data_IF_303503857006
#
_entry.id   IF_303503857006
#
_cell.length_a   1.000
_cell.length_b   1.000
_cell.length_c   1.000
_cell.angle_alpha   90.00
_cell.angle_beta   90.00
_cell.angle_gamma   90.00
#
_symmetry.space_group_name_H-M   'P 1'
#
loop_
_entity.id
_entity.type
_entity.pdbx_description
1 polymer ?
#
# COMPACT_ATOMS: atom_id res chain seq x y z
N UNK A 1 -15.67 -18.59 -29.22
CA UNK A 1 -15.68 -17.45 -29.16
C UNK A 1 -15.73 -16.69 -28.29
N UNK A 2 -16.59 -17.39 -26.93
CA UNK A 2 -16.28 -16.37 -25.63
C UNK A 2 -14.90 -16.22 -25.06
N UNK A 3 -13.98 -17.24 -25.16
CA UNK A 3 -12.50 -17.29 -24.67
C UNK A 3 -11.67 -15.94 -24.78
N UNK A 4 -11.70 -15.77 -26.27
CA UNK A 4 -11.26 -14.55 -27.16
C UNK A 4 -11.63 -13.33 -26.41
N UNK A 5 -12.75 -12.82 -25.51
CA UNK A 5 -13.62 -11.66 -25.30
C UNK A 5 -12.88 -11.49 -23.83
N UNK A 6 -12.64 -12.52 -22.99
CA UNK A 6 -11.88 -12.27 -21.62
C UNK A 6 -10.44 -12.65 -21.72
N UNK A 7 -9.79 -12.99 -22.70
CA UNK A 7 -8.51 -12.63 -22.60
C UNK A 7 -7.73 -11.77 -22.80
N UNK A 8 -7.94 -10.83 -23.52
CA UNK A 8 -7.82 -9.33 -23.66
C UNK A 8 -7.91 -8.79 -22.19
N UNK A 9 -9.02 -8.08 -21.25
CA UNK A 9 -9.10 -8.05 -20.36
C UNK A 9 -8.97 -8.91 -19.25
N UNK A 10 -8.14 -10.01 -19.04
CA UNK A 10 -7.12 -10.94 -18.11
C UNK A 10 -5.94 -11.00 -18.40
N UNK A 11 -5.36 -10.60 -19.78
CA UNK A 11 -4.30 -10.22 -19.44
C UNK A 11 -3.67 -8.99 -19.27
N UNK A 12 -4.54 -7.78 -19.20
CA UNK A 12 -4.90 -6.31 -18.71
C UNK A 12 -4.68 -6.08 -17.50
N UNK A 13 -5.16 -7.39 -16.72
CA UNK A 13 -5.45 -7.48 -15.27
C UNK A 13 -4.22 -7.67 -14.60
N UNK A 14 -3.68 -9.10 -15.62
CA UNK A 14 -2.28 -9.65 -15.13
C UNK A 14 -1.26 -8.33 -14.83
N UNK A 15 -1.54 -7.62 -16.75
CA UNK A 15 -0.49 -6.53 -16.37
C UNK A 15 -0.13 -5.78 -15.61
N UNK A 16 -1.78 -4.95 -15.04
CA UNK A 16 -1.86 -4.16 -13.86
C UNK A 16 -1.50 -4.64 -12.48
N UNK A 17 -1.25 -6.19 -12.30
CA UNK A 17 -0.82 -6.65 -10.99
C UNK A 17 0.80 -6.78 -11.23
N UNK A 18 1.52 -7.08 -12.25
CA UNK A 18 2.44 -6.54 -12.82
C UNK A 18 3.21 -5.30 -12.42
N UNK A 19 2.22 -3.99 -12.75
CA UNK A 19 2.69 -2.68 -12.93
C UNK A 19 2.49 -2.39 -11.06
N UNK A 20 1.41 -2.70 -10.30
CA UNK A 20 1.62 -2.45 -9.03
C UNK A 20 2.76 -3.15 -8.10
N UNK A 21 3.00 -4.49 -8.64
CA UNK A 21 4.14 -5.04 -7.95
C UNK A 21 5.95 -3.94 -8.59
N UNK A 22 5.93 -3.54 -9.28
CA UNK A 22 6.59 -2.51 -9.62
C UNK A 22 6.81 -1.40 -9.12
N UNK A 23 5.58 -1.02 -8.98
CA UNK A 23 5.44 0.15 -8.25
C UNK A 23 5.76 0.05 -6.64
N UNK A 24 4.97 -0.51 -6.26
CA UNK A 24 5.46 -1.73 -4.95
C UNK A 24 6.98 -1.31 -4.72
N UNK A 25 7.91 -1.96 -5.33
CA UNK A 25 9.46 -2.16 -5.66
C UNK A 25 9.80 -0.77 -5.63
N UNK A 26 9.72 0.33 -6.85
CA UNK A 26 10.26 1.43 -6.56
C UNK A 26 9.63 2.45 -5.81
N UNK A 27 8.55 2.24 -4.79
CA UNK A 27 8.40 2.85 -3.65
C UNK A 27 8.20 4.50 -4.23
N UNK A 28 7.54 4.47 -5.11
CA UNK A 28 6.96 5.91 -5.73
C UNK A 28 5.27 6.08 -5.38
N UNK A 29 5.30 6.70 -4.58
CA UNK A 29 3.61 7.00 -4.01
C UNK A 29 2.74 6.85 -5.00
N UNK A 30 3.00 7.72 -6.09
CA UNK A 30 1.99 8.69 -6.90
C UNK A 30 2.07 7.38 -8.19
N UNK A 31 3.08 6.67 -8.44
CA UNK A 31 2.98 5.60 -9.74
C UNK A 31 2.39 4.63 -8.88
N UNK A 32 2.11 3.93 -7.61
CA UNK A 32 1.40 3.46 -6.61
C UNK A 32 -0.01 3.24 -6.68
N UNK A 33 -0.10 4.23 -6.44
CA UNK A 33 -1.93 5.16 -7.10
C UNK A 33 -2.06 5.03 -8.01
N UNK A 34 -1.36 5.23 -8.82
CA UNK A 34 -1.83 5.27 -10.50
C UNK A 34 -1.96 3.77 -10.81
N UNK A 35 -0.99 2.76 -10.41
CA UNK A 35 -1.00 1.18 -10.69
C UNK A 35 -2.55 0.71 -9.94
N UNK A 36 -3.03 0.95 -8.38
CA UNK A 36 -3.42 0.79 -7.80
C UNK A 36 -4.69 1.07 -8.29
N UNK A 37 -5.12 1.89 -8.96
CA UNK A 37 -6.41 2.33 -9.56
C UNK A 37 -6.67 1.94 -10.91
N UNK A 38 -6.08 1.74 -11.68
CA UNK A 38 -5.71 1.38 -12.59
C UNK A 38 -5.95 -0.16 -12.64
N UNK A 39 -5.49 -0.82 -11.54
CA UNK A 39 -5.86 -2.41 -11.48
C UNK A 39 -6.97 -2.78 -11.32
N UNK A 40 -7.95 -1.74 -10.16
CA UNK A 40 -9.20 -1.50 -9.82
C UNK A 40 -10.07 -1.54 -10.39
N UNK A 41 -9.99 -0.50 -11.26
CA UNK A 41 -11.00 -0.20 -12.84
C UNK A 41 -10.49 -1.47 -13.58
N UNK A 42 -9.55 -1.95 -14.23
CA UNK A 42 -9.72 -2.94 -14.98
C UNK A 42 -10.50 -4.42 -14.16
N UNK A 43 -10.26 -4.64 -12.74
CA UNK A 43 -10.84 -5.67 -12.47
C UNK A 43 -12.56 -5.67 -12.29
N UNK A 44 -12.70 -4.08 -11.95
CA UNK A 44 -14.35 -3.90 -12.18
C UNK A 44 -15.43 -4.53 -13.38
N UNK A 45 -14.13 -3.96 -14.70
CA UNK A 45 -14.82 -3.84 -15.82
C UNK A 45 -14.52 -6.00 -15.99
N UNK A 46 -13.36 -6.58 -15.53
CA UNK A 46 -13.66 -7.82 -15.82
C UNK A 46 -14.56 -8.53 -15.15
N UNK A 47 -15.06 -8.14 -14.21
CA UNK A 47 -16.47 -8.84 -13.10
C UNK A 47 -17.11 -8.22 -13.67
N UNK A 48 -17.63 -7.15 -14.12
CA UNK A 48 -18.79 -6.81 -15.25
C UNK A 48 -18.83 -7.47 -16.09
N UNK A 49 -17.72 -8.28 -17.24
CA UNK A 49 -17.81 -8.59 -18.23
C UNK A 49 -18.18 -10.37 -17.98
N UNK A 50 -17.77 -10.41 -16.52
CA UNK A 50 -18.16 -12.14 -16.26
C UNK A 50 -19.52 -12.27 -15.52
N UNK A 51 -20.30 -11.04 -15.38
CA UNK A 51 -21.52 -11.11 -14.70
C UNK A 51 -22.40 -11.30 -16.22
N UNK A 52 -21.75 -10.67 -17.12
CA UNK A 52 -22.81 -10.54 -18.63
C UNK A 52 -22.36 -12.00 -19.60
N UNK A 53 -21.37 -13.00 -19.35
CA UNK A 53 -21.60 -13.93 -19.60
C UNK A 53 -21.63 -15.53 -18.91
N UNK A 54 -22.23 -14.97 -17.72
CA UNK A 54 -23.37 -15.70 -16.98
C UNK A 54 -22.10 -16.45 -15.86
N UNK A 55 -21.49 -15.78 -15.37
CA UNK A 55 -20.68 -15.90 -14.56
C UNK A 55 -19.44 -16.98 -13.98
N UNK A 56 -19.12 -16.78 -13.13
CA UNK A 56 -17.58 -18.08 -12.72
C UNK A 56 -17.85 -19.53 -13.28
N UNK A 57 -19.08 -19.88 -13.34
CA UNK A 57 -19.47 -21.28 -14.10
C UNK A 57 -19.30 -21.18 -15.57
N UNK A 58 -19.40 -20.57 -15.86
CA UNK A 58 -19.01 -20.73 -17.43
C UNK A 58 -17.37 -20.17 -17.78
N UNK A 59 -16.37 -19.97 -16.28
CA UNK A 59 -15.00 -20.37 -16.63
C UNK A 59 -14.51 -21.10 -16.84
N UNK A 60 -13.61 -21.85 -17.58
CA UNK A 60 -13.00 -23.46 -18.13
C UNK A 60 -12.02 -23.57 -16.58
N UNK A 61 -11.49 -24.36 -16.66
CA UNK A 61 -10.17 -24.91 -16.13
C UNK A 61 -9.28 -24.02 -15.92
N UNK A 62 -8.69 -23.68 -16.86
CA UNK A 62 -7.73 -22.77 -17.37
C UNK A 62 -7.52 -21.18 -17.00
N UNK A 63 -9.14 -20.57 -17.31
CA UNK A 63 -9.63 -19.14 -16.88
C UNK A 63 -9.52 -19.19 -15.31
N UNK A 64 -9.68 -20.27 -14.95
CA UNK A 64 -10.07 -21.05 -12.81
C UNK A 64 -8.78 -20.69 -12.63
N UNK A 65 -7.68 -21.50 -13.20
CA UNK A 65 -6.13 -21.49 -12.73
C UNK A 65 -5.78 -20.29 -12.82
N UNK A 66 -5.72 -19.69 -14.00
CA UNK A 66 -5.46 -17.83 -13.83
C UNK A 66 -5.58 -17.22 -12.66
N UNK A 67 -7.47 -17.02 -12.67
CA UNK A 67 -8.00 -16.00 -11.76
C UNK A 67 -7.68 -16.27 -10.25
N UNK A 68 -6.86 -17.94 -10.02
CA UNK A 68 -6.70 -18.34 -8.74
C UNK A 68 -4.67 -18.08 -8.34
N UNK A 69 -4.00 -17.85 -9.63
CA UNK A 69 -2.76 -17.36 -9.50
C UNK A 69 -3.25 -15.61 -9.26
N UNK A 70 -3.73 -15.25 -10.00
CA UNK A 70 -4.10 -13.64 -9.79
C UNK A 70 -4.86 -13.00 -8.29
N UNK A 71 -5.59 -14.31 -7.89
CA UNK A 71 -5.75 -13.63 -6.42
C UNK A 71 -4.89 -14.40 -5.07
N UNK A 72 -3.81 -15.25 -5.67
CA UNK A 72 -2.88 -15.43 -4.93
C UNK A 72 -1.79 -13.90 -4.86
N UNK A 73 -1.29 -13.27 -6.25
CA UNK A 73 -0.35 -12.48 -6.43
C UNK A 73 -0.87 -11.12 -5.63
N UNK A 74 -1.97 -11.09 -5.67
CA UNK A 74 -3.01 -9.81 -5.24
C UNK A 74 -2.82 -9.97 -3.53
N UNK A 75 -3.15 -11.17 -3.19
CA UNK A 75 -2.90 -11.38 -1.37
C UNK A 75 -1.23 -10.98 -0.66
N UNK A 76 -0.17 -11.33 -2.15
CA UNK A 76 0.96 -10.94 -1.70
C UNK A 76 1.10 -9.46 -1.46
N UNK A 77 1.09 -8.95 -2.63
CA UNK A 77 0.55 -7.26 -2.84
C UNK A 77 0.20 -6.19 -1.42
N UNK A 78 -0.98 -7.37 -1.19
CA UNK A 78 -1.17 -6.78 0.01
C UNK A 78 -0.27 -6.68 1.23
N UNK A 79 0.05 -8.19 1.67
CA UNK A 79 1.13 -8.33 2.67
C UNK A 79 2.17 -7.22 2.57
N UNK A 80 2.47 -6.87 1.13
CA UNK A 80 3.84 -6.08 1.28
C UNK A 80 3.97 -4.58 1.37
N UNK A 81 2.40 -4.20 0.87
CA UNK A 81 1.67 -2.45 1.29
C UNK A 81 1.77 -2.84 2.61
N UNK A 82 0.92 -3.65 3.06
CA UNK A 82 0.97 -3.59 5.04
C UNK A 82 2.24 -3.29 5.79
N UNK A 83 3.30 -4.17 5.42
CA UNK A 83 4.45 -4.15 6.04
C UNK A 83 5.20 -2.91 5.57
N UNK A 84 5.09 -2.60 4.59
CA UNK A 84 5.53 -0.98 4.22
C UNK A 84 4.58 0.20 4.80
N UNK A 85 4.01 0.16 5.01
CA UNK A 85 2.90 1.23 6.23
C UNK A 85 3.04 1.12 7.42
N UNK A 86 3.93 -0.41 8.17
CA UNK A 86 4.53 -0.40 9.60
C UNK A 86 5.79 0.46 9.29
N UNK A 87 6.83 0.07 8.45
CA UNK A 87 7.92 1.01 8.55
C UNK A 87 7.91 2.59 8.33
N UNK A 88 6.91 2.89 7.32
CA UNK A 88 6.63 4.42 7.16
C UNK A 88 6.29 5.04 8.42
N UNK A 89 5.14 4.33 9.27
CA UNK A 89 4.71 5.03 10.39
C UNK A 89 6.06 4.66 11.20
N UNK A 90 6.83 4.11 11.58
CA UNK A 90 8.00 3.54 12.29
C UNK A 90 9.29 4.68 12.27
N UNK A 91 9.30 5.45 10.95
CA UNK A 91 9.98 6.27 10.27
C UNK A 91 9.56 7.74 10.92
N UNK A 92 8.30 7.82 10.26
CA UNK A 92 7.54 8.62 11.19
C UNK A 92 7.72 9.05 12.38
N UNK A 93 7.52 7.82 12.99
CA UNK A 93 7.75 8.59 14.57
C UNK A 93 9.15 8.89 14.91
N UNK A 94 10.15 8.24 14.13
CA UNK A 94 11.65 8.48 14.30
C UNK A 94 12.20 9.82 14.26
N UNK A 95 11.42 10.54 13.03
CA UNK A 95 11.40 11.81 12.42
C UNK A 95 11.18 12.72 12.50
N UNK A 96 9.73 12.43 12.83
CA UNK A 96 8.75 13.46 14.07
C UNK A 96 8.63 12.69 15.50
N UNK A 97 9.82 13.26 16.26
CA UNK A 97 9.43 12.77 17.61
C UNK A 97 8.64 13.62 17.95
N UNK A 98 7.57 12.35 18.64
CA UNK A 98 6.26 13.10 19.39
C UNK A 98 6.98 13.81 20.56
N UNK A 99 6.38 15.16 20.50
CA UNK A 99 7.23 16.03 21.42
C UNK A 99 6.96 15.52 22.68
N UNK A 100 8.14 14.49 22.95
CA UNK A 100 8.61 14.37 24.38
C UNK A 100 8.46 15.65 25.13
N UNK A 101 7.71 15.74 26.09
CA UNK A 101 7.99 16.68 26.98
C UNK A 101 9.28 16.55 27.46
N UNK A 102 10.41 17.40 27.48
CA UNK A 102 11.51 17.02 27.76
C UNK A 102 11.57 16.81 29.08
N UNK A 103 12.25 15.44 29.65
CA UNK A 103 12.17 15.38 30.92
C UNK A 103 13.61 15.86 31.91
N UNK A 104 14.06 16.58 31.00
CA UNK A 104 15.28 17.09 31.34
C UNK A 104 14.77 18.97 31.08
N UNK A 105 14.15 19.38 30.98
CA UNK A 105 13.70 21.03 31.43
C UNK A 105 14.59 21.34 32.34
N UNK A 106 15.45 22.19 32.57
CA UNK A 106 16.11 22.37 33.41
C UNK A 106 15.51 23.52 34.22
N UNK A 107 15.03 23.69 35.85
CA UNK A 107 14.65 24.81 36.40
C UNK A 107 15.66 26.02 36.38
N UNK A 108 15.70 26.58 34.98
CA UNK A 108 16.12 28.07 35.18
C UNK A 108 15.31 29.18 35.82
N UNK A 109 15.88 28.79 36.98
CA UNK A 109 15.73 29.91 38.24
C UNK A 109 16.04 29.77 39.19
N UNK A 110 17.54 29.99 39.71
CA UNK A 110 17.94 30.19 40.97
C UNK A 110 19.38 31.19 40.62
N UNK A 111 19.48 31.83 39.72
CA UNK A 111 20.84 32.81 39.82
C UNK A 111 20.15 34.09 40.54
N UNK A 112 20.74 33.89 42.03
CA UNK A 112 19.82 34.95 42.90
C UNK A 112 20.81 35.56 44.36
N UNK A 113 22.19 36.11 43.60
CA UNK A 113 22.74 36.83 44.83
C UNK A 113 22.70 36.37 45.90
N UNK A 114 24.46 35.78 46.17
CA UNK A 114 24.91 36.58 48.12
C UNK A 114 25.55 37.57 47.35
N UNK A 115 25.57 38.82 48.07
CA UNK A 115 25.71 39.78 48.30
C UNK A 115 27.10 40.11 49.60
N UNK A 116 28.30 40.27 49.69
CA UNK A 116 29.23 39.68 50.29
C UNK A 116 28.59 41.27 51.84
N UNK A 117 29.40 40.34 52.91
CA UNK A 117 29.41 41.48 53.54
C UNK A 117 30.30 40.79 54.75
N UNK A 118 31.24 41.73 55.50
CA UNK A 118 31.81 41.92 55.77
C UNK A 118 31.85 41.97 57.55
N UNK A 119 32.02 41.10 58.98
CA UNK A 119 32.10 41.60 60.22
C UNK A 119 33.25 40.47 60.61
#
# INVERSE_FOLDING_TARGET
MLLAEIEKPLSLIEFQCESVAAAVASGEPQALESASNALREAAVDFAGLMDRLGGPQQAGPELRARLKKLAEQLTIQRENLIRRSVVVERALHALVPATRKSTYAAPAGRAGGYKAFSA
#
